data_IF_621783421540
#
_entry.id   IF_621783421540
#
_cell.length_a   1.000
_cell.length_b   1.000
_cell.length_c   1.000
_cell.angle_alpha   90.00
_cell.angle_beta   90.00
_cell.angle_gamma   90.00
#
_symmetry.space_group_name_H-M   'P 1'
#
loop_
_entity.id
_entity.type
_entity.pdbx_description
1 polymer ?
#
# COMPACT_ATOMS: atom_id res chain seq x y z
N UNK A 1 -0.02 56.14 -42.17
CA UNK A 1 -0.36 57.70 -42.29
C UNK A 1 -2.26 56.53 -42.07
N UNK A 2 -2.38 57.28 -40.90
CA UNK A 2 -3.91 57.92 -40.75
C UNK A 2 -4.68 56.36 -40.87
N UNK A 3 -5.89 55.64 -40.68
CA UNK A 3 -6.21 56.37 -38.95
C UNK A 3 -7.49 54.77 -38.49
N UNK A 4 -7.02 54.80 -37.18
CA UNK A 4 -8.06 53.93 -35.94
C UNK A 4 -9.41 54.70 -35.75
N UNK A 5 -10.20 54.21 -35.58
CA UNK A 5 -11.96 54.14 -34.76
C UNK A 5 -12.09 52.29 -35.28
N UNK A 6 -12.23 51.89 -33.48
CA UNK A 6 -13.12 52.38 -32.57
C UNK A 6 -14.82 52.24 -33.01
N UNK A 7 -15.74 51.17 -32.16
CA UNK A 7 -15.77 50.50 -31.59
C UNK A 7 -17.38 50.25 -30.95
N UNK A 8 -17.76 49.26 -30.55
CA UNK A 8 -19.28 48.84 -30.27
C UNK A 8 -20.10 48.52 -30.94
N UNK A 9 -20.34 47.36 -31.44
CA UNK A 9 -21.96 46.61 -31.36
C UNK A 9 -22.05 45.38 -30.54
N UNK A 10 -22.23 45.63 -29.21
CA UNK A 10 -22.74 44.69 -28.27
C UNK A 10 -24.47 45.17 -28.05
N UNK A 11 -25.00 44.18 -28.69
CA UNK A 11 -26.25 44.11 -28.59
C UNK A 11 -27.34 43.06 -29.16
N UNK A 12 -27.56 42.27 -27.38
CA UNK A 12 -29.01 41.59 -27.79
C UNK A 12 -29.37 40.53 -28.51
N UNK A 13 -29.04 38.91 -28.44
CA UNK A 13 -29.78 38.14 -28.23
C UNK A 13 -29.57 37.01 -27.21
N UNK A 14 -30.76 37.49 -26.13
CA UNK A 14 -31.13 36.52 -25.18
C UNK A 14 -32.61 35.86 -25.84
N UNK A 15 -33.50 35.04 -25.35
CA UNK A 15 -34.76 34.47 -25.51
C UNK A 15 -34.57 32.66 -26.38
N UNK A 16 -35.27 31.92 -25.16
CA UNK A 16 -35.85 30.69 -25.45
C UNK A 16 -34.90 29.39 -25.51
N UNK A 17 -34.79 28.39 -24.39
CA UNK A 17 -35.47 27.48 -24.57
C UNK A 17 -35.28 26.61 -22.83
N UNK A 18 -36.57 27.34 -22.45
CA UNK A 18 -37.12 26.28 -21.39
C UNK A 18 -37.91 25.02 -22.04
N UNK A 19 -36.98 24.18 -21.68
CA UNK A 19 -37.94 22.43 -22.13
C UNK A 19 -38.33 21.89 -20.78
N UNK A 20 -40.03 21.73 -21.08
CA UNK A 20 -40.46 21.38 -19.83
C UNK A 20 -39.81 19.73 -19.66
N UNK A 21 -39.75 19.58 -18.34
CA UNK A 21 -39.12 17.93 -17.41
C UNK A 21 -40.41 17.65 -17.48
N UNK A 22 -40.69 16.21 -17.92
CA UNK A 22 -41.67 15.43 -17.85
C UNK A 22 -42.33 15.04 -16.46
N UNK A 23 -43.29 15.19 -15.74
CA UNK A 23 -43.44 14.67 -14.42
C UNK A 23 -44.14 13.56 -14.52
N UNK A 24 -43.29 12.62 -13.78
CA UNK A 24 -43.29 11.59 -13.45
C UNK A 24 -44.64 11.39 -12.33
N UNK A 25 -45.36 10.48 -12.28
CA UNK A 25 -46.21 10.29 -11.14
C UNK A 25 -45.25 9.51 -10.43
N UNK A 26 -45.93 10.05 -8.90
CA UNK A 26 -45.82 9.19 -7.60
C UNK A 26 -46.21 7.92 -7.77
N UNK A 27 -45.43 7.03 -7.60
CA UNK A 27 -45.38 5.49 -7.09
C UNK A 27 -46.57 5.75 -5.96
N UNK A 28 -47.13 5.18 -5.80
CA UNK A 28 -48.33 4.62 -4.49
C UNK A 28 -47.39 3.44 -3.53
N UNK A 29 -46.85 3.83 -1.98
CA UNK A 29 -46.43 3.19 -1.26
C UNK A 29 -47.41 2.41 -0.87
N UNK A 30 -47.25 1.02 -0.66
CA UNK A 30 -48.42 -0.02 0.13
C UNK A 30 -48.66 0.35 1.57
N UNK A 31 -49.66 0.43 2.16
CA UNK A 31 -50.25 0.71 2.87
C UNK A 31 -49.73 -0.62 4.12
N UNK A 32 -49.34 -0.53 5.04
CA UNK A 32 -48.96 -1.65 5.78
C UNK A 32 -50.58 -2.25 6.65
N UNK A 33 -50.59 -3.64 6.21
CA UNK A 33 -51.78 -3.97 6.75
C UNK A 33 -51.41 -4.62 8.12
N UNK A 34 -52.09 -4.18 9.23
CA UNK A 34 -51.80 -4.11 10.49
C UNK A 34 -52.93 -5.02 10.72
N UNK A 35 -52.74 -6.46 10.71
CA UNK A 35 -53.73 -7.75 11.15
C UNK A 35 -53.71 -7.63 12.84
N UNK A 36 -54.24 -7.46 13.47
CA UNK A 36 -54.55 -7.60 14.92
C UNK A 36 -54.97 -9.26 15.28
N UNK A 37 -53.73 -9.51 15.64
CA UNK A 37 -53.67 -10.89 16.36
C UNK A 37 -54.05 -10.73 18.17
N UNK A 38 -55.38 -11.58 18.65
CA UNK A 38 -55.85 -11.80 19.35
C UNK A 38 -54.58 -12.35 20.61
N UNK A 39 -54.58 -11.81 21.82
CA UNK A 39 -53.92 -12.75 22.56
C UNK A 39 -54.56 -13.91 23.45
N UNK A 40 -53.82 -14.86 23.72
CA UNK A 40 -54.67 -16.03 24.28
C UNK A 40 -54.68 -15.83 25.79
N UNK A 41 -55.73 -16.03 26.11
CA UNK A 41 -55.98 -16.22 27.86
C UNK A 41 -55.21 -17.04 28.82
N UNK A 42 -54.66 -16.83 29.56
CA UNK A 42 -54.09 -17.21 30.60
C UNK A 42 -55.23 -17.96 31.40
N UNK A 43 -54.97 -19.39 31.86
CA UNK A 43 -55.02 -20.31 32.87
C UNK A 43 -54.49 -20.47 33.98
N UNK A 44 -54.66 -20.56 34.87
CA UNK A 44 -54.24 -20.62 36.18
C UNK A 44 -53.88 -21.43 36.05
N UNK A 45 -52.68 -22.72 36.41
CA UNK A 45 -52.24 -23.98 36.74
C UNK A 45 -51.54 -23.72 38.01
N UNK A 46 -52.02 -24.51 38.98
CA UNK A 46 -51.25 -24.67 39.92
C UNK A 46 -49.82 -25.12 39.72
N UNK A 47 -49.12 -24.30 41.13
CA UNK A 47 -47.50 -24.64 41.17
C UNK A 47 -47.23 -26.25 41.90
N UNK A 48 -46.24 -26.44 41.08
CA UNK A 48 -45.51 -27.40 42.13
C UNK A 48 -44.49 -27.33 43.05
N UNK A 49 -44.07 -27.89 44.34
CA UNK A 49 -43.08 -27.01 44.71
C UNK A 49 -41.85 -27.48 44.65
N UNK A 50 -40.34 -26.80 44.49
CA UNK A 50 -39.36 -27.20 43.62
C UNK A 50 -38.31 -28.67 44.42
N UNK A 51 -38.73 -29.38 43.31
CA UNK A 51 -38.01 -30.71 43.75
C UNK A 51 -35.92 -30.56 43.15
N UNK A 52 -35.23 -30.62 43.91
CA UNK A 52 -33.73 -30.63 43.42
C UNK A 52 -33.57 -31.74 42.27
N UNK A 53 -33.53 -31.08 40.78
CA UNK A 53 -33.53 -31.80 39.57
C UNK A 53 -31.41 -31.82 39.10
N UNK A 54 -31.10 -32.84 38.86
CA UNK A 54 -29.81 -32.72 39.03
C UNK A 54 -29.85 -31.79 37.40
N UNK A 55 -29.03 -30.85 37.69
CA UNK A 55 -28.47 -29.99 36.21
C UNK A 55 -28.68 -30.92 34.95
N UNK A 56 -29.29 -30.94 33.65
CA UNK A 56 -28.64 -31.56 32.56
C UNK A 56 -27.37 -31.40 32.22
N UNK A 57 -26.81 -32.51 31.76
CA UNK A 57 -25.26 -32.15 30.71
C UNK A 57 -25.87 -31.57 29.79
N UNK A 58 -25.52 -30.39 29.57
CA UNK A 58 -25.34 -30.18 28.11
C UNK A 58 -24.76 -30.77 26.84
N UNK A 59 -25.68 -31.67 26.01
CA UNK A 59 -25.96 -31.56 24.56
C UNK A 59 -24.88 -30.91 23.42
N UNK A 60 -23.57 -31.17 23.25
CA UNK A 60 -22.69 -30.76 22.33
C UNK A 60 -23.39 -30.39 20.96
N UNK A 61 -24.01 -29.44 20.92
CA UNK A 61 -24.60 -29.25 19.34
C UNK A 61 -23.43 -29.76 18.35
N UNK A 62 -23.19 -30.04 17.34
CA UNK A 62 -22.12 -30.08 16.45
C UNK A 62 -22.06 -28.84 16.15
N UNK A 63 -20.98 -27.85 16.48
CA UNK A 63 -21.01 -26.80 15.37
C UNK A 63 -20.83 -27.34 14.18
N UNK A 64 -21.73 -26.64 12.94
CA UNK A 64 -21.19 -26.86 11.79
C UNK A 64 -19.32 -26.94 11.21
N UNK A 65 -18.98 -27.67 10.87
CA UNK A 65 -17.67 -27.61 10.41
C UNK A 65 -17.58 -26.99 9.22
N UNK A 66 -16.61 -25.65 8.92
CA UNK A 66 -16.89 -24.98 8.11
C UNK A 66 -16.45 -26.20 6.55
N UNK A 67 -17.21 -26.22 5.66
CA UNK A 67 -16.59 -26.81 4.41
C UNK A 67 -15.79 -26.94 4.05
N UNK A 68 -14.89 -28.24 3.73
CA UNK A 68 -13.63 -27.27 3.21
C UNK A 68 -13.30 -26.79 2.10
N UNK A 69 -13.37 -25.80 1.81
CA UNK A 69 -13.05 -24.83 0.95
C UNK A 69 -12.09 -25.24 -0.30
N UNK A 70 -12.64 -25.77 -1.49
CA UNK A 70 -11.33 -26.42 -2.61
C UNK A 70 -11.19 -25.58 -3.79
N UNK A 71 -9.58 -25.23 -3.85
CA UNK A 71 -9.30 -24.62 -4.80
C UNK A 71 -8.81 -25.68 -6.20
N UNK A 72 -9.16 -25.31 -7.03
CA UNK A 72 -8.52 -26.13 -8.39
C UNK A 72 -7.56 -25.15 -9.16
N UNK A 73 -6.22 -25.41 -9.09
CA UNK A 73 -5.17 -24.89 -9.19
C UNK A 73 -5.50 -24.87 -11.09
N UNK A 74 -5.38 -23.06 -11.60
CA UNK A 74 -5.29 -23.26 -13.31
C UNK A 74 -3.48 -22.87 -13.42
N UNK A 75 -3.60 -22.60 -14.90
CA UNK A 75 -2.11 -22.18 -14.87
C UNK A 75 -1.30 -21.01 -14.70
N UNK A 76 -0.55 -21.06 -14.16
CA UNK A 76 0.11 -19.87 -13.50
C UNK A 76 -0.33 -19.95 -11.98
N UNK A 77 -1.08 -20.69 -11.47
CA UNK A 77 -1.28 -20.63 -9.86
C UNK A 77 -0.17 -21.14 -9.07
N UNK A 78 0.17 -20.85 -8.30
CA UNK A 78 1.16 -21.50 -6.69
C UNK A 78 0.48 -21.58 -5.60
N UNK A 79 1.07 -22.44 -4.89
CA UNK A 79 0.67 -22.15 -3.64
C UNK A 79 0.60 -20.95 -2.37
N UNK A 80 1.74 -20.16 -2.98
CA UNK A 80 1.97 -18.88 -2.18
C UNK A 80 0.85 -17.76 -2.63
N UNK A 81 0.38 -17.31 -4.09
CA UNK A 81 -0.19 -16.41 -4.64
C UNK A 81 -2.01 -17.53 -4.51
N UNK A 82 -1.95 -18.47 -4.29
CA UNK A 82 -3.70 -19.27 -3.71
C UNK A 82 -3.21 -18.79 -1.99
N UNK A 83 -2.92 -19.24 -1.36
CA UNK A 83 -2.33 -18.30 0.09
C UNK A 83 -3.01 -17.29 0.52
N UNK A 84 -2.48 -16.11 -0.24
CA UNK A 84 -2.80 -14.59 -0.32
C UNK A 84 -3.92 -14.68 -0.87
N UNK A 85 -4.52 -15.15 -2.20
CA UNK A 85 -5.82 -15.34 -2.49
C UNK A 85 -7.19 -15.28 -1.51
N UNK A 86 -6.66 -16.85 -0.53
CA UNK A 86 -7.93 -16.79 0.50
C UNK A 86 -7.56 -16.35 1.98
N UNK A 87 -6.29 -15.91 2.18
CA UNK A 87 -6.04 -15.07 3.66
C UNK A 87 -6.15 -15.94 4.32
N UNK A 88 -4.91 -17.28 3.58
CA UNK A 88 -3.99 -18.50 4.91
C UNK A 88 -2.75 -18.17 4.84
N UNK A 89 -2.11 -18.94 5.98
CA UNK A 89 -0.80 -18.90 5.75
C UNK A 89 -0.19 -20.05 4.65
N UNK A 90 0.88 -19.51 4.21
CA UNK A 90 1.50 -20.56 3.47
C UNK A 90 1.95 -21.60 4.13
N UNK A 91 2.13 -21.90 5.38
CA UNK A 91 2.26 -22.82 6.31
C UNK A 91 1.07 -23.42 6.68
N UNK A 92 -0.31 -22.77 6.91
CA UNK A 92 -1.21 -23.51 7.51
C UNK A 92 -1.77 -24.49 5.62
N UNK A 93 -1.57 -24.07 4.33
CA UNK A 93 -1.89 -24.34 3.15
C UNK A 93 -1.21 -25.69 3.30
N UNK A 94 0.16 -25.87 3.35
CA UNK A 94 0.63 -26.97 3.22
C UNK A 94 0.52 -27.54 4.41
N UNK A 95 -0.01 -27.53 5.45
CA UNK A 95 -0.09 -28.47 6.48
C UNK A 95 -1.32 -28.78 6.51
N UNK A 96 -2.07 -28.37 4.95
CA UNK A 96 -3.74 -28.82 4.82
C UNK A 96 -3.87 -29.67 3.57
N UNK A 97 -2.61 -29.67 2.51
CA UNK A 97 -2.62 -30.28 1.62
C UNK A 97 -0.84 -30.87 1.61
N UNK A 98 -0.39 -31.86 2.30
CA UNK A 98 0.68 -32.55 2.63
C UNK A 98 1.21 -33.26 1.70
N UNK A 99 0.37 -33.75 0.70
CA UNK A 99 0.67 -34.60 -0.17
C UNK A 99 0.81 -33.81 -1.64
N UNK A 100 0.56 -32.73 -1.69
CA UNK A 100 0.79 -31.94 -2.97
C UNK A 100 2.40 -31.32 -2.79
N UNK A 101 3.12 -31.42 -4.08
CA UNK A 101 4.72 -30.99 -4.19
C UNK A 101 4.26 -28.88 -4.95
N UNK A 102 4.81 -28.22 -4.02
CA UNK A 102 4.46 -27.12 -4.16
C UNK A 102 5.03 -26.75 -5.51
N UNK A 103 5.93 -27.51 -5.80
CA UNK A 103 6.89 -27.22 -7.17
C UNK A 103 6.55 -27.67 -8.24
N UNK A 104 5.36 -28.76 -8.36
CA UNK A 104 4.92 -29.97 -9.07
C UNK A 104 3.38 -29.60 -9.29
N UNK A 105 2.80 -28.33 -9.24
CA UNK A 105 1.34 -28.66 -9.57
C UNK A 105 0.59 -28.13 -10.90
N UNK A 106 0.51 -28.60 -10.88
CA UNK A 106 -0.47 -28.67 -12.66
C UNK A 106 -1.50 -28.44 -12.46
N UNK A 107 -2.17 -27.41 -13.74
CA UNK A 107 -3.59 -27.13 -13.86
C UNK A 107 -4.87 -28.73 -13.54
N UNK A 108 -5.58 -28.20 -12.99
CA UNK A 108 -6.60 -29.09 -12.33
C UNK A 108 -6.64 -29.68 -11.36
N UNK A 109 -5.52 -29.37 -10.25
CA UNK A 109 -5.37 -29.97 -9.12
C UNK A 109 -5.70 -29.17 -8.07
N UNK A 110 -6.72 -29.93 -6.97
CA UNK A 110 -7.16 -29.67 -6.15
C UNK A 110 -6.47 -29.17 -4.89
N UNK A 111 -6.57 -28.09 -3.98
CA UNK A 111 -5.88 -28.06 -2.80
C UNK A 111 -7.31 -27.48 -1.68
N UNK A 112 -7.43 -27.93 -0.34
CA UNK A 112 -7.73 -27.79 0.70
C UNK A 112 -6.83 -26.51 1.18
N UNK A 113 -8.02 -25.53 1.18
CA UNK A 113 -7.84 -24.01 1.54
C UNK A 113 -8.39 -24.16 3.51
N UNK A 114 -7.61 -23.94 4.54
CA UNK A 114 -7.51 -24.11 5.82
C UNK A 114 -9.05 -22.91 6.37
N UNK A 115 -9.44 -22.35 6.07
CA UNK A 115 -10.41 -21.39 6.56
C UNK A 115 -10.66 -21.10 8.03
N UNK A 116 -9.63 -21.20 8.87
CA UNK A 116 -10.36 -21.10 10.12
C UNK A 116 -10.14 -19.66 10.76
N UNK A 117 -11.66 -19.30 11.49
CA UNK A 117 -11.68 -18.14 12.28
C UNK A 117 -10.91 -17.89 13.84
N UNK A 118 -9.57 -16.80 13.83
CA UNK A 118 -8.64 -16.98 14.49
C UNK A 118 -9.55 -15.88 15.95
N UNK A 119 -9.51 -16.28 17.06
CA UNK A 119 -9.76 -15.67 18.54
C UNK A 119 -8.48 -14.87 18.73
N UNK A 120 -8.70 -13.84 19.34
CA UNK A 120 -7.13 -12.90 19.98
C UNK A 120 -7.01 -13.34 21.53
N UNK A 121 -5.57 -13.50 21.45
CA UNK A 121 -5.15 -14.04 23.04
C UNK A 121 -4.95 -12.40 24.13
N UNK A 122 -5.19 -12.91 24.93
CA UNK A 122 -5.32 -11.66 26.06
C UNK A 122 -3.89 -11.58 27.01
N UNK A 123 -3.85 -10.19 27.58
CA UNK A 123 -3.15 -10.17 28.28
C UNK A 123 -1.74 -9.49 27.58
N UNK A 124 -1.11 -8.37 28.64
CA UNK A 124 -1.36 -7.64 29.91
C UNK A 124 -1.69 -5.98 29.54
N UNK A 125 -1.62 -4.72 30.25
CA UNK A 125 -1.42 -3.41 30.01
C UNK A 125 -0.03 -3.53 31.01
N UNK A 126 0.37 -2.04 30.33
CA UNK A 126 0.53 -0.86 31.40
C UNK A 126 0.30 0.55 30.88
N UNK A 127 -0.43 1.32 31.23
CA UNK A 127 -0.57 2.22 31.51
C UNK A 127 0.24 3.61 31.35
N UNK A 128 -0.02 4.95 30.43
CA UNK A 128 0.86 5.34 29.90
C UNK A 128 1.52 6.49 30.00
N UNK A 129 2.70 6.59 29.69
CA UNK A 129 3.77 7.68 29.73
C UNK A 129 4.78 8.14 28.25
N UNK A 130 4.54 9.27 27.69
CA UNK A 130 4.83 9.46 26.22
C UNK A 130 5.94 9.51 26.83
N UNK A 131 7.32 8.30 26.22
CA UNK A 131 8.28 8.55 25.38
C UNK A 131 8.43 7.50 24.63
N UNK A 132 8.53 7.40 23.20
CA UNK A 132 9.07 6.60 22.20
C UNK A 132 10.05 5.88 22.76
N UNK A 133 9.69 4.45 23.14
CA UNK A 133 11.10 3.20 23.09
C UNK A 133 10.96 2.72 21.72
N UNK A 134 11.75 3.87 21.18
CA UNK A 134 12.35 2.94 19.75
C UNK A 134 12.96 1.60 20.03
N UNK A 135 12.49 0.25 19.93
CA UNK A 135 12.96 -0.71 19.71
C UNK A 135 13.27 -0.89 18.69
N UNK A 136 14.59 -1.70 18.35
CA UNK A 136 15.97 -1.47 17.38
C UNK A 136 15.26 -2.03 15.80
N UNK A 137 13.88 -2.52 16.02
CA UNK A 137 13.55 -3.23 14.58
C UNK A 137 12.32 -2.52 14.14
N UNK A 138 12.02 -1.38 14.89
CA UNK A 138 10.92 -0.52 14.54
C UNK A 138 11.44 0.43 13.14
N UNK A 139 10.83 0.65 11.58
CA UNK A 139 11.50 1.81 10.65
C UNK A 139 10.87 2.68 11.15
N UNK A 140 11.07 4.64 11.07
CA UNK A 140 10.20 5.56 11.53
C UNK A 140 9.77 5.53 10.13
N UNK A 141 7.90 5.68 10.92
CA UNK A 141 7.09 5.72 9.19
C UNK A 141 6.37 6.61 9.01
N UNK A 142 6.89 7.59 7.91
CA UNK A 142 5.65 9.09 7.75
C UNK A 142 4.85 8.61 6.82
N UNK A 143 3.46 9.03 7.39
CA UNK A 143 2.29 9.31 6.11
C UNK A 143 1.56 10.26 5.85
N UNK A 144 1.16 10.45 5.23
CA UNK A 144 0.92 12.12 4.42
C UNK A 144 -0.93 11.61 3.78
N UNK A 145 -1.55 12.11 3.93
CA UNK A 145 -3.24 11.96 3.64
C UNK A 145 -3.17 12.73 2.56
N UNK A 146 -3.80 12.32 0.96
CA UNK A 146 -4.00 13.12 -0.29
C UNK A 146 -5.73 13.88 -0.08
N UNK A 147 -5.68 14.40 -1.17
CA UNK A 147 -7.02 14.96 -1.19
C UNK A 147 -8.34 14.24 -1.32
N UNK A 148 -8.02 12.70 -1.40
CA UNK A 148 -8.99 11.85 -1.99
C UNK A 148 -9.40 11.10 -0.62
N UNK A 149 -8.66 10.96 0.01
CA UNK A 149 -8.25 10.28 1.38
C UNK A 149 -7.67 8.59 1.43
N UNK A 150 -7.27 8.58 0.76
CA UNK A 150 -5.59 7.44 0.42
C UNK A 150 -4.32 8.52 1.43
N UNK A 151 -3.60 7.34 1.88
CA UNK A 151 -2.74 7.74 2.36
C UNK A 151 -1.52 7.22 1.71
N UNK A 152 -0.25 7.80 1.55
CA UNK A 152 1.36 7.47 1.57
C UNK A 152 1.66 7.33 2.77
N UNK A 153 2.49 6.25 2.91
CA UNK A 153 3.62 5.82 3.65
C UNK A 153 5.35 5.52 3.36
N UNK A 154 5.88 6.68 3.91
CA UNK A 154 7.52 6.45 3.47
C UNK A 154 8.04 5.74 5.32
N UNK A 155 8.44 4.47 4.84
CA UNK A 155 9.11 3.95 5.94
C UNK A 155 10.30 4.17 5.65
N UNK A 156 11.36 5.44 6.67
CA UNK A 156 12.43 5.44 6.39
C UNK A 156 14.15 4.44 6.52
N UNK A 157 14.43 3.54 5.73
CA UNK A 157 14.88 2.62 6.08
C UNK A 157 16.43 3.00 5.83
N UNK A 158 17.15 2.69 6.68
CA UNK A 158 18.64 2.80 6.59
C UNK A 158 19.61 0.91 6.67
N UNK A 159 20.35 1.33 5.68
CA UNK A 159 20.73 -0.51 5.70
C UNK A 159 22.19 -0.23 6.60
N UNK A 160 21.68 -0.59 7.62
CA UNK A 160 23.01 -0.73 8.65
C UNK A 160 24.09 -1.68 8.39
N UNK A 161 24.33 -2.22 7.30
CA UNK A 161 25.24 -3.53 7.54
C UNK A 161 26.44 -2.86 6.50
N UNK A 162 27.44 -3.32 6.71
CA UNK A 162 28.81 -3.30 5.79
C UNK A 162 28.28 -3.47 4.36
N UNK A 163 27.31 -4.32 3.64
CA UNK A 163 27.13 -4.87 2.18
C UNK A 163 26.11 -3.89 2.12
N UNK A 164 25.75 -4.20 0.15
CA UNK A 164 24.74 -3.19 -0.08
C UNK A 164 23.53 -4.65 0.21
N UNK A 165 22.55 -4.29 -0.08
CA UNK A 165 21.12 -5.44 0.21
C UNK A 165 20.52 -4.73 -1.22
N UNK A 166 19.74 -6.13 -1.96
CA UNK A 166 18.79 -6.24 -2.48
C UNK A 166 17.26 -6.44 -1.74
N UNK A 167 16.37 -6.27 -2.95
CA UNK A 167 14.91 -6.76 -2.61
C UNK A 167 14.20 -6.51 -0.88
N UNK A 168 14.76 -5.09 -0.53
CA UNK A 168 14.68 -4.81 0.74
C UNK A 168 12.94 -4.49 0.77
N UNK A 169 11.98 -4.77 1.43
CA UNK A 169 10.57 -4.88 1.73
C UNK A 169 10.52 -4.91 3.18
N UNK A 170 9.23 -3.91 3.35
CA UNK A 170 8.56 -3.83 5.03
C UNK A 170 7.34 -3.94 5.01
N UNK A 171 6.71 -4.58 6.31
CA UNK A 171 5.55 -4.61 6.08
C UNK A 171 5.43 -3.38 7.24
N UNK A 172 4.60 -2.22 6.28
CA UNK A 172 3.58 -1.30 7.12
C UNK A 172 2.29 -1.49 7.32
N UNK A 173 2.00 -1.49 8.66
CA UNK A 173 0.71 -1.40 9.18
C UNK A 173 -0.02 0.17 9.61
N UNK A 174 -0.88 0.42 8.85
CA UNK A 174 -1.75 1.68 9.60
C UNK A 174 -2.92 0.86 10.31
N UNK A 175 -3.17 1.65 11.27
CA UNK A 175 -4.49 1.16 12.86
C UNK A 175 -5.04 1.99 13.31
N UNK A 176 -6.28 2.39 12.69
CA UNK A 176 -6.96 3.85 13.58
C UNK A 176 -6.90 3.67 14.85
N UNK A 177 -6.56 5.11 15.39
CA UNK A 177 -6.77 5.08 16.93
C UNK A 177 -8.05 5.02 17.79
N UNK A 178 -9.29 4.92 17.03
CA UNK A 178 -10.35 4.88 17.11
C UNK A 178 -10.91 3.57 16.53
N UNK A 179 -12.07 3.10 16.93
CA UNK A 179 -12.59 1.78 15.81
C UNK A 179 -11.27 0.88 15.67
N UNK A 180 -12.19 0.44 13.94
CA UNK A 180 -11.19 -1.97 14.31
C UNK A 180 -10.52 -1.62 12.87
N UNK A 181 -10.66 -0.34 12.10
CA UNK A 181 -9.41 -0.20 11.36
C UNK A 181 -8.17 -0.97 11.37
N UNK A 182 -7.65 -1.58 10.89
CA UNK A 182 -6.39 -2.25 10.50
C UNK A 182 -6.33 -2.83 8.94
N UNK A 183 -5.14 -1.85 8.40
CA UNK A 183 -4.65 -2.20 7.46
C UNK A 183 -2.94 -2.93 7.28
N UNK A 184 -2.50 -3.68 6.25
CA UNK A 184 -0.93 -3.82 6.39
C UNK A 184 -1.06 -3.71 4.99
N UNK A 185 -0.20 -3.56 4.55
CA UNK A 185 0.77 -3.57 3.48
C UNK A 185 1.99 -3.70 2.79
N UNK A 186 2.77 -4.45 2.25
CA UNK A 186 4.15 -4.57 1.84
C UNK A 186 4.59 -3.07 1.42
N UNK A 187 5.90 -2.95 1.78
CA UNK A 187 6.33 -1.12 1.14
C UNK A 187 7.37 -1.72 0.36
N UNK A 188 7.71 -0.97 -0.17
CA UNK A 188 9.04 -1.35 -1.49
C UNK A 188 9.73 -0.36 -1.84
N UNK A 189 11.44 -0.70 -1.82
CA UNK A 189 12.39 0.45 -1.69
C UNK A 189 11.84 1.22 -3.24
N UNK A 190 12.21 2.35 -3.82
CA UNK A 190 12.27 2.46 -5.07
C UNK A 190 13.09 2.44 -6.08
N UNK A 191 14.31 2.15 -5.63
CA UNK A 191 15.36 1.18 -6.04
C UNK A 191 15.23 -0.25 -5.95
N UNK A 192 15.86 -1.17 -6.68
CA UNK A 192 16.13 -3.04 -6.13
C UNK A 192 17.24 -2.57 -5.06
N UNK A 193 18.39 -2.20 -5.50
CA UNK A 193 19.55 -2.09 -4.75
C UNK A 193 19.90 -0.75 -3.79
N UNK A 194 20.62 -0.72 -2.65
CA UNK A 194 20.64 -0.28 -1.53
C UNK A 194 22.14 -0.44 -1.06
N UNK A 195 22.86 0.70 -1.24
CA UNK A 195 24.56 0.34 -1.02
C UNK A 195 24.79 0.44 0.42
N UNK A 196 26.16 -0.12 1.39
CA UNK A 196 26.14 -0.14 2.62
C UNK A 196 25.37 1.46 3.69
N UNK A 197 25.33 1.14 4.76
CA UNK A 197 24.80 2.71 5.39
C UNK A 197 24.30 3.94 4.10
N UNK A 198 23.84 3.57 3.43
CA UNK A 198 22.98 4.19 2.58
C UNK A 198 21.43 4.30 3.07
N UNK A 199 20.67 5.30 3.09
CA UNK A 199 18.77 5.84 3.43
C UNK A 199 17.97 5.40 2.49
N UNK A 200 16.78 4.92 2.24
CA UNK A 200 15.96 5.24 1.50
C UNK A 200 14.88 5.05 1.94
N UNK A 201 13.83 5.55 1.92
CA UNK A 201 12.11 5.13 2.79
C UNK A 201 12.17 3.93 1.66
N UNK A 202 11.13 3.39 2.43
CA UNK A 202 10.26 2.21 1.37
C UNK A 202 8.82 2.99 1.64
N UNK A 203 8.27 3.07 0.36
CA UNK A 203 6.91 3.51 -0.03
C UNK A 203 5.81 2.94 -0.35
N UNK A 204 4.72 3.03 0.21
CA UNK A 204 3.36 2.51 0.53
C UNK A 204 2.08 3.35 0.23
N UNK A 205 1.20 2.82 -0.24
CA UNK A 205 -0.05 3.59 -0.42
C UNK A 205 -1.04 2.54 -0.06
N UNK A 206 -1.71 3.37 0.84
CA UNK A 206 -3.21 2.68 1.91
C UNK A 206 -4.23 4.09 0.78
N UNK A 207 -5.65 2.60 0.09
CA UNK A 207 -6.26 3.84 -0.55
C UNK A 207 -7.76 3.85 0.30
N UNK A 208 -7.98 4.73 0.02
CA UNK A 208 -8.84 5.40 0.71
C UNK A 208 -10.40 4.47 0.15
N UNK A 209 -11.02 4.68 1.68
CA UNK A 209 -10.84 5.93 2.61
C UNK A 209 -9.83 5.12 3.80
N UNK A 210 -9.25 5.93 4.24
CA UNK A 210 -7.88 5.88 5.39
C UNK A 210 -8.90 6.92 6.45
N UNK A 211 -8.64 6.01 7.50
CA UNK A 211 -9.06 6.64 8.83
C UNK A 211 -8.76 8.20 9.28
N UNK A 212 -9.25 9.48 9.87
CA UNK A 212 -8.72 10.12 10.01
C UNK A 212 -7.55 10.44 11.27
N UNK A 213 -7.63 9.51 11.91
CA UNK A 213 -6.81 9.39 13.02
C UNK A 213 -6.11 7.89 12.87
N UNK A 214 -5.16 7.73 12.80
CA UNK A 214 -4.14 6.25 12.75
C UNK A 214 -2.59 6.33 13.24
N UNK A 215 -2.28 5.43 13.80
CA UNK A 215 -0.86 5.08 13.81
C UNK A 215 -0.47 4.54 12.81
N UNK A 216 0.95 4.52 12.74
CA UNK A 216 1.59 4.23 11.57
C UNK A 216 2.83 3.34 12.05
N UNK A 217 3.03 1.77 11.99
CA UNK A 217 4.24 1.06 12.35
C UNK A 217 5.27 0.73 10.75
N UNK A 218 5.88 0.58 10.77
CA UNK A 218 6.92 -0.51 10.02
C UNK A 218 7.87 -1.76 10.43
N UNK A 219 7.91 -2.52 9.88
CA UNK A 219 9.30 -3.63 10.24
C UNK A 219 9.49 -3.98 8.72
N UNK A 220 10.86 -4.45 8.98
CA UNK A 220 11.34 -5.09 7.69
C UNK A 220 11.01 -6.70 7.69
N UNK A 221 10.59 -6.32 6.71
CA UNK A 221 10.04 -8.40 5.72
C UNK A 221 11.16 -9.07 5.22
N UNK A 222 11.48 -8.30 4.34
CA UNK A 222 12.41 -9.02 3.47
C UNK A 222 14.10 -8.32 3.24
N UNK A 223 15.13 -9.16 3.35
CA UNK A 223 16.41 -8.00 2.26
C UNK A 223 17.05 -9.21 2.38
N UNK A 224 17.86 -9.11 0.96
CA UNK A 224 19.07 -10.01 0.38
C UNK A 224 20.55 -9.07 0.47
N UNK A 225 21.52 -10.21 0.63
CA UNK A 225 22.68 -8.91 0.09
C UNK A 225 22.49 -8.85 -0.97
N UNK A 226 23.43 -8.24 -1.58
CA UNK A 226 23.55 -7.61 -2.93
C UNK A 226 25.00 -8.98 -3.23
N UNK A 227 24.72 -10.15 -4.17
CA UNK A 227 25.74 -10.76 -4.94
C UNK A 227 26.14 -10.56 -6.19
N UNK A 228 27.39 -10.50 -6.14
CA UNK A 228 28.09 -10.47 -8.10
C UNK A 228 27.81 -8.96 -8.01
N UNK A 229 27.88 -7.84 -7.54
CA UNK A 229 26.91 -6.77 -7.53
C UNK A 229 27.91 -6.48 -9.11
N UNK A 230 28.99 -6.33 -9.37
CA UNK A 230 29.63 -5.57 -10.59
C UNK A 230 29.29 -6.30 -11.74
N UNK A 231 28.56 -7.61 -11.33
CA UNK A 231 27.82 -8.58 -12.85
C UNK A 231 26.53 -7.85 -12.94
N UNK A 232 26.13 -7.77 -12.08
CA UNK A 232 24.42 -7.24 -12.29
C UNK A 232 24.27 -5.95 -12.58
N UNK A 233 24.72 -4.98 -11.74
CA UNK A 233 24.98 -3.79 -12.21
C UNK A 233 25.72 -3.25 -12.82
N UNK A 234 25.30 -1.48 -13.44
CA UNK A 234 26.54 -1.04 -14.31
C UNK A 234 26.76 0.03 -12.80
N UNK A 235 28.43 0.21 -12.60
CA UNK A 235 28.28 1.46 -11.60
C UNK A 235 28.23 2.89 -12.41
N UNK A 236 27.31 3.46 -12.13
CA UNK A 236 26.59 5.15 -12.69
C UNK A 236 26.92 6.13 -11.40
N UNK A 237 27.55 7.57 -11.81
CA UNK A 237 27.59 8.88 -10.67
C UNK A 237 26.53 9.66 -11.26
N UNK A 238 26.36 10.27 -10.38
CA UNK A 238 25.37 11.72 -10.77
C UNK A 238 26.62 12.86 -10.32
N UNK A 239 26.25 13.32 -11.68
CA UNK A 239 26.50 14.72 -12.11
C UNK A 239 25.55 15.67 -11.39
N UNK A 240 24.69 16.29 -10.34
CA UNK A 240 23.44 17.20 -10.27
C UNK A 240 24.11 18.62 -10.64
N UNK A 241 23.10 19.26 -11.21
CA UNK A 241 23.35 20.31 -11.05
C UNK A 241 21.95 21.27 -9.29
N UNK A 242 21.82 21.90 -8.96
CA UNK A 242 21.30 22.57 -8.20
C UNK A 242 19.83 22.63 -8.21
N UNK A 243 19.05 22.05 -7.09
CA UNK A 243 17.97 21.70 -7.59
C UNK A 243 16.94 23.16 -8.03
N UNK A 244 16.22 23.21 -8.63
CA UNK A 244 15.59 24.28 -8.86
C UNK A 244 13.70 24.54 -8.29
N UNK A 245 13.87 25.05 -6.83
CA UNK A 245 12.35 25.03 -5.82
C UNK A 245 11.79 25.43 -6.67
N UNK A 246 10.60 25.15 -6.58
CA UNK A 246 9.28 26.20 -6.59
C UNK A 246 9.09 27.09 -5.68
N UNK A 247 8.50 28.41 -5.38
CA UNK A 247 7.90 29.39 -4.62
C UNK A 247 7.78 28.77 -3.04
N UNK A 248 6.99 27.54 -2.95
CA UNK A 248 6.16 27.26 -1.67
C UNK A 248 7.11 25.62 -1.52
N UNK A 249 7.97 25.72 -2.01
CA UNK A 249 9.32 24.57 -2.03
C UNK A 249 8.14 23.02 -2.00
N UNK A 250 6.85 23.11 -2.52
CA UNK A 250 6.43 22.00 -2.66
C UNK A 250 6.59 21.16 -4.05
N UNK A 251 7.15 21.39 -4.70
CA UNK A 251 8.18 20.96 -5.69
C UNK A 251 9.41 21.45 -6.20
N UNK A 252 10.66 20.55 -7.21
CA UNK A 252 11.69 20.82 -7.20
C UNK A 252 12.13 20.39 -8.80
N UNK A 253 12.64 21.14 -9.67
CA UNK A 253 12.98 20.35 -10.78
C UNK A 253 14.18 20.45 -11.06
N UNK A 254 14.81 19.13 -10.95
CA UNK A 254 16.00 18.51 -11.06
C UNK A 254 16.96 17.89 -12.66
N UNK A 255 17.93 18.41 -12.34
CA UNK A 255 19.12 18.54 -13.62
C UNK A 255 20.23 17.80 -13.77
N UNK A 256 20.99 17.10 -14.71
CA UNK A 256 21.90 16.56 -14.26
C UNK A 256 22.45 15.20 -15.60
N UNK A 257 23.51 15.05 -15.15
CA UNK A 257 24.25 13.57 -15.94
C UNK A 257 24.38 12.73 -15.45
N UNK A 258 24.28 11.60 -15.80
CA UNK A 258 24.69 10.09 -15.17
C UNK A 258 26.26 10.07 -16.05
N UNK A 259 27.01 9.46 -15.53
CA UNK A 259 28.45 9.02 -16.13
C UNK A 259 28.58 7.62 -15.56
N UNK A 260 28.83 6.76 -16.30
CA UNK A 260 28.61 5.01 -16.36
C UNK A 260 30.85 4.95 -16.11
N UNK A 261 30.79 4.28 -15.65
CA UNK A 261 32.10 3.60 -14.79
C UNK A 261 32.93 2.65 -15.58
N UNK A 262 31.97 2.07 -17.03
CA UNK A 262 31.94 1.28 -17.53
C UNK A 262 31.52 1.44 -19.26
N UNK A 263 31.94 2.25 -19.85
CA UNK A 263 31.68 2.54 -21.07
C UNK A 263 32.09 1.67 -22.37
N UNK A 264 31.95 -0.03 -21.74
CA UNK A 264 31.76 -0.74 -23.07
C UNK A 264 30.56 -1.88 -22.70
N UNK A 265 29.90 -1.90 -21.87
CA UNK A 265 28.83 -2.48 -20.83
C UNK A 265 27.67 -1.85 -21.48
N UNK A 266 26.63 -1.74 -22.49
CA UNK A 266 24.98 -1.08 -22.80
C UNK A 266 24.76 -1.42 -21.48
N UNK A 267 23.46 -0.33 -20.90
CA UNK A 267 22.30 -0.92 -19.62
C UNK A 267 21.02 -0.62 -20.58
N UNK A 268 20.55 -1.54 -19.99
CA UNK A 268 19.24 -2.60 -20.33
C UNK A 268 18.37 -1.45 -19.52
N UNK A 269 18.48 -0.85 -18.22
CA UNK A 269 17.91 0.09 -17.42
C UNK A 269 18.72 1.29 -16.69
N UNK A 270 18.32 2.19 -16.79
CA UNK A 270 18.90 3.20 -15.35
C UNK A 270 17.14 4.23 -15.28
N UNK A 271 17.74 3.96 -13.40
CA UNK A 271 16.60 4.60 -12.91
C UNK A 271 17.58 5.92 -12.17
N UNK A 272 16.43 6.54 -11.80
CA UNK A 272 17.44 7.75 -10.79
C UNK A 272 16.24 8.11 -9.85
N UNK A 273 16.31 7.64 -8.52
CA UNK A 273 15.49 8.43 -7.93
C UNK A 273 15.54 9.48 -6.96
N UNK A 274 14.78 10.37 -6.94
CA UNK A 274 15.11 11.68 -5.55
C UNK A 274 14.22 11.37 -4.92
N UNK A 275 15.06 11.63 -3.28
CA UNK A 275 13.88 11.42 -2.26
C UNK A 275 14.34 12.93 -2.05
N UNK A 276 12.87 13.81 -1.27
CA UNK A 276 13.17 14.82 -0.88
C UNK A 276 12.47 14.95 0.90
N UNK A 277 13.84 15.80 1.62
CA UNK A 277 13.24 16.07 2.87
C UNK A 277 13.04 17.11 3.35
N UNK A 278 12.57 17.18 4.37
CA UNK A 278 12.02 18.31 5.15
C UNK A 278 12.79 19.18 5.91
N UNK A 279 13.17 19.98 6.97
CA UNK A 279 14.14 20.20 7.75
C UNK A 279 14.62 19.80 8.86
N UNK A 280 13.72 19.01 9.07
CA UNK A 280 13.87 17.91 10.39
C UNK A 280 14.46 16.78 9.88
N UNK A 281 14.41 16.91 8.39
CA UNK A 281 15.20 15.56 7.90
C UNK A 281 13.92 14.36 7.78
N UNK A 282 13.29 14.56 8.19
CA UNK A 282 11.68 13.42 7.25
C UNK A 282 11.57 13.42 6.05
N UNK A 283 11.56 12.07 5.13
CA UNK A 283 10.91 11.98 3.96
C UNK A 283 9.36 12.33 3.57
N UNK A 284 9.67 13.83 2.34
CA UNK A 284 8.41 14.54 2.64
C UNK A 284 8.10 13.96 0.99
N UNK A 285 8.85 13.30 0.21
CA UNK A 285 8.60 12.72 -0.96
C UNK A 285 9.42 11.70 -1.56
N UNK A 286 9.20 11.29 -2.65
CA UNK A 286 10.05 10.38 -3.53
C UNK A 286 9.15 11.00 -4.96
N UNK A 287 10.41 10.60 -5.82
CA UNK A 287 10.52 10.03 -7.37
C UNK A 287 10.99 9.41 -8.13
N UNK A 288 10.97 8.55 -9.04
CA UNK A 288 11.60 7.31 -9.70
C UNK A 288 11.28 8.22 -11.13
N UNK A 289 12.55 8.27 -11.66
CA UNK A 289 12.90 8.77 -12.94
C UNK A 289 13.60 7.53 -13.72
N UNK A 290 12.77 6.96 -15.04
CA UNK A 290 13.56 5.95 -15.77
C UNK A 290 14.18 6.31 -16.94
N UNK A 291 15.28 6.32 -17.94
CA UNK A 291 15.83 7.03 -19.05
C UNK A 291 15.13 6.05 -19.85
N UNK A 292 15.66 6.99 -20.70
CA UNK A 292 14.52 5.75 -21.95
C UNK A 292 15.46 5.03 -22.94
N UNK A 293 15.14 4.25 -23.63
CA UNK A 293 15.95 3.33 -24.19
C UNK A 293 16.38 3.77 -25.86
N UNK A 294 17.54 3.57 -25.94
CA UNK A 294 18.27 2.52 -25.55
C UNK A 294 19.44 3.46 -25.26
N UNK A 295 20.07 3.07 -24.15
CA UNK A 295 21.25 3.73 -22.98
C UNK A 295 22.63 3.28 -23.62
N UNK A 296 23.15 4.55 -24.11
CA UNK A 296 25.02 4.32 -24.45
C UNK A 296 25.70 4.11 -22.91
N UNK A 297 26.40 3.68 -22.88
CA UNK A 297 27.49 3.35 -21.74
C UNK A 297 28.56 5.22 -21.69
N UNK A 298 29.10 4.97 -23.26
CA UNK A 298 30.10 5.45 -23.53
C UNK A 298 30.30 7.10 -23.51
N UNK A 299 28.82 7.72 -23.22
CA UNK A 299 28.41 9.24 -23.18
C UNK A 299 27.68 9.16 -21.96
N UNK A 300 28.02 10.45 -21.34
CA UNK A 300 27.54 11.06 -19.98
C UNK A 300 25.52 11.28 -20.96
N UNK A 301 24.17 10.71 -20.19
CA UNK A 301 23.21 11.13 -19.86
C UNK A 301 22.79 11.69 -19.22
N UNK A 302 22.04 12.97 -19.89
CA UNK A 302 21.30 13.68 -19.82
C UNK A 302 19.84 13.35 -18.76
N UNK A 303 19.88 13.93 -17.76
CA UNK A 303 18.76 13.74 -17.26
C UNK A 303 17.73 14.92 -16.78
N UNK A 304 16.24 14.93 -16.53
CA UNK A 304 15.15 15.94 -16.27
C UNK A 304 14.33 15.61 -16.03
N UNK A 305 13.74 15.78 -14.32
CA UNK A 305 12.37 15.25 -14.07
C UNK A 305 11.72 15.93 -12.76
N UNK A 306 11.07 15.89 -12.20
CA UNK A 306 10.16 16.85 -11.05
C UNK A 306 9.95 15.76 -9.90
N UNK A 307 10.67 16.65 -8.58
CA UNK A 307 10.13 15.74 -7.66
C UNK A 307 8.80 17.21 -6.83
N UNK A 308 7.98 15.85 -5.94
CA UNK A 308 6.49 16.77 -5.24
C UNK A 308 6.79 16.19 -4.35
N UNK A 309 6.64 17.44 -2.92
CA UNK A 309 6.18 16.95 -1.60
C UNK A 309 4.56 16.04 -1.32
N UNK A 310 4.79 15.82 -0.52
CA UNK A 310 3.58 14.62 -0.14
C UNK A 310 2.75 15.41 0.79
N UNK A 311 4.02 16.65 1.98
CA UNK A 311 3.52 17.25 3.09
C UNK A 311 4.20 18.70 3.43
N UNK A 312 4.98 18.43 3.98
CA UNK A 312 5.96 19.67 4.43
C UNK A 312 7.10 20.32 2.90
N UNK A 313 7.17 21.55 3.01
CA UNK A 313 8.26 22.23 2.37
C UNK A 313 9.09 21.29 2.42
N UNK A 314 10.28 21.32 1.25
CA UNK A 314 11.05 20.69 0.30
C UNK A 314 12.34 21.39 1.34
N UNK A 315 13.01 20.81 1.86
CA UNK A 315 14.38 21.80 2.66
C UNK A 315 15.78 20.85 1.75
N UNK A 316 16.16 19.70 1.30
CA UNK A 316 16.87 19.06 0.56
C UNK A 316 16.53 17.95 -0.35
N UNK A 317 17.29 17.51 -1.56
CA UNK A 317 17.16 16.26 -1.61
C UNK A 317 18.03 15.47 -1.97
N UNK A 318 18.16 14.08 -1.79
CA UNK A 318 19.09 13.13 -1.87
C UNK A 318 18.66 12.81 -3.84
N UNK A 319 20.14 11.93 -4.21
CA UNK A 319 19.91 11.25 -5.65
C UNK A 319 21.02 9.79 -5.66
N UNK A 320 19.53 9.14 -5.89
CA UNK A 320 20.15 7.62 -6.26
C UNK A 320 20.24 7.02 -7.50
N UNK A 321 21.18 6.42 -8.00
CA UNK A 321 21.12 6.13 -9.12
C UNK A 321 21.17 4.17 -9.09
N UNK A 322 20.33 3.67 -10.03
CA UNK A 322 20.63 1.95 -10.52
C UNK A 322 20.80 1.85 -11.86
N UNK A 323 21.61 1.12 -12.14
CA UNK A 323 21.64 1.02 -13.55
C UNK A 323 22.12 -0.79 -14.02
N UNK A 324 21.50 -1.59 -15.08
CA UNK A 324 21.82 -3.00 -15.08
C UNK A 324 21.95 -2.64 -16.57
N UNK A 325 23.03 -3.81 -16.39
CA UNK A 325 23.35 -4.20 -18.13
C UNK A 325 22.55 -5.23 -19.04
N UNK A 326 22.73 -5.20 -20.14
CA UNK A 326 21.89 -5.75 -21.13
C UNK A 326 23.15 -7.21 -20.60
N UNK A 327 22.07 -8.52 -20.42
CA UNK A 327 22.57 -9.67 -20.22
C UNK A 327 22.74 -10.53 -21.54
N UNK A 328 23.72 -10.91 -22.18
CA UNK A 328 24.02 -11.39 -23.59
C UNK A 328 23.86 -13.36 -22.98
#
# INVERSE_FOLDING_TARGET
>A
MFVKRALALIGLLTLAACQARPLIPPIASPTPTSTATTPPIASPTLLPQPTQTPAPTATSTPTPTPAPVIHIVKGDDDMFGISLRYGVSLEALKTANPTVNPYAMGEGLQLVIPLTPTPPAAQMTPEPTAQQTLTADQIPTYCYRDAFGGTWCLADYTNNSDKPLENVSARVTLRATEGDFKQTKTALLPLNLIEAHARLPLAVYFEAPTPASFSASAEVDFSLPAADQNVRYLSAALSAAPPDYSTNRLSAALTGEVIFSDAQRPASSLWIVAIAYDASDHPVGFRRYEAPLPISTSQSLAYSFQVYSLGAAIDHIDLFTEARPVFN
#
